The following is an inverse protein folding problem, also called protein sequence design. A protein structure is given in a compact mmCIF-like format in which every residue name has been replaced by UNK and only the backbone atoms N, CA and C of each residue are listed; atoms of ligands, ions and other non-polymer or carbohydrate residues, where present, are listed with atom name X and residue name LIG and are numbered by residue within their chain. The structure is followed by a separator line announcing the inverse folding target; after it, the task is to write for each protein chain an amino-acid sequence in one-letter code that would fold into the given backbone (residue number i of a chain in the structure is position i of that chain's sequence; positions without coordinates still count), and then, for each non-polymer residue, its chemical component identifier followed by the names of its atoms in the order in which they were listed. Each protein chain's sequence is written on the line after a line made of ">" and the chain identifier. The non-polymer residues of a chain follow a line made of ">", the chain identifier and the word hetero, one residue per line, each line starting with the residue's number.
data_IF_773831158777
#
_entry.id   IF_773831158777
#
_cell.length_a   1.000
_cell.length_b   1.000
_cell.length_c   1.000
_cell.angle_alpha   90.00
_cell.angle_beta   90.00
_cell.angle_gamma   90.00
#
_symmetry.space_group_name_H-M   'P 1'
#
loop_
_entity.id
_entity.type
_entity.pdbx_description
1 polymer ?
#
# COMPACT_ATOMS: atom_id res chain seq x y z
N UNK A 1 3.60 85.91 52.25
CA UNK A 1 4.63 86.82 52.67
C UNK A 1 6.17 86.53 52.37
N UNK A 2 6.50 87.48 51.76
CA UNK A 2 7.75 87.95 51.73
C UNK A 2 8.99 86.86 51.63
N UNK A 3 9.44 87.30 50.29
CA UNK A 3 10.11 88.31 50.26
C UNK A 3 11.98 87.51 50.29
N UNK A 4 12.90 88.16 49.30
CA UNK A 4 14.33 88.30 49.25
C UNK A 4 15.64 87.46 49.03
N UNK A 5 16.24 86.62 48.13
CA UNK A 5 16.98 87.44 47.09
C UNK A 5 18.11 88.16 47.76
N UNK A 6 19.11 88.40 47.30
CA UNK A 6 20.17 87.69 46.10
C UNK A 6 21.74 87.52 46.75
N UNK A 7 22.63 87.46 45.58
CA UNK A 7 24.20 87.74 45.45
C UNK A 7 25.11 86.98 46.32
N UNK A 8 25.88 86.77 45.54
CA UNK A 8 27.24 86.82 45.38
C UNK A 8 28.70 86.08 45.39
N UNK A 9 29.09 86.40 44.17
CA UNK A 9 29.91 85.65 43.62
C UNK A 9 31.57 85.47 44.28
N UNK A 10 32.23 84.06 43.61
CA UNK A 10 33.63 84.58 43.53
C UNK A 10 34.07 83.15 42.73
N UNK A 11 34.54 83.44 41.90
CA UNK A 11 35.72 82.81 41.53
C UNK A 11 37.04 82.28 42.03
N UNK A 12 37.49 80.70 42.44
CA UNK A 12 38.25 80.56 42.57
C UNK A 12 38.86 79.42 41.52
N UNK A 13 39.61 79.92 40.26
CA UNK A 13 40.17 78.65 39.61
C UNK A 13 41.12 77.39 40.25
N UNK A 14 41.05 76.37 40.00
CA UNK A 14 41.96 75.30 40.36
C UNK A 14 41.95 74.57 39.09
N UNK A 15 42.72 74.54 38.80
CA UNK A 15 43.11 73.59 37.12
C UNK A 15 43.62 72.16 37.90
N UNK A 16 42.85 70.67 37.86
CA UNK A 16 43.23 70.18 37.98
C UNK A 16 43.26 68.99 36.76
N UNK A 17 44.60 68.51 36.21
CA UNK A 17 44.89 67.76 35.12
C UNK A 17 44.40 66.49 35.02
N UNK A 18 43.34 65.86 34.64
CA UNK A 18 42.78 64.78 34.88
C UNK A 18 42.91 64.03 33.03
N UNK A 19 43.90 62.92 33.58
CA UNK A 19 44.68 62.45 32.31
C UNK A 19 42.88 61.33 32.03
N UNK A 20 42.15 61.93 31.27
CA UNK A 20 40.98 60.94 30.97
C UNK A 20 41.83 59.51 29.81
N UNK A 21 41.85 58.09 30.70
CA UNK A 21 42.48 57.01 29.71
C UNK A 21 41.09 56.85 28.87
N UNK A 22 41.19 56.76 27.43
CA UNK A 22 40.26 56.71 26.81
C UNK A 22 40.35 54.74 26.73
N UNK A 23 39.41 53.87 27.73
CA UNK A 23 39.27 52.63 27.67
C UNK A 23 38.49 52.47 26.39
N UNK A 24 39.02 51.97 24.97
CA UNK A 24 38.38 51.28 23.74
C UNK A 24 38.15 50.25 23.93
N UNK A 25 36.22 50.42 24.13
CA UNK A 25 35.12 49.34 24.13
C UNK A 25 35.28 48.77 22.66
N UNK A 26 36.12 47.81 22.86
CA UNK A 26 36.31 46.64 21.91
C UNK A 26 34.80 46.15 21.45
N UNK A 27 33.91 46.68 20.77
CA UNK A 27 33.33 45.75 20.25
C UNK A 27 33.10 44.80 19.60
N UNK A 28 32.86 43.45 20.73
CA UNK A 28 33.12 42.15 19.89
C UNK A 28 31.82 42.00 18.87
N UNK A 29 32.18 42.12 18.08
CA UNK A 29 31.32 41.76 16.92
C UNK A 29 30.60 40.45 16.74
N UNK A 30 30.07 39.54 17.86
CA UNK A 30 29.24 38.51 17.64
C UNK A 30 28.41 38.24 16.13
N UNK A 31 29.28 37.17 15.74
CA UNK A 31 28.88 36.68 14.17
C UNK A 31 26.99 36.17 14.52
N UNK A 32 26.63 36.63 13.91
CA UNK A 32 24.63 36.57 13.77
C UNK A 32 25.09 35.38 13.71
N UNK A 33 24.11 34.31 14.49
CA UNK A 33 23.97 33.40 13.70
C UNK A 33 23.57 33.27 12.33
N UNK A 34 24.62 32.23 11.43
CA UNK A 34 24.39 32.16 10.06
C UNK A 34 22.96 31.16 10.19
N UNK A 35 21.85 31.96 10.08
CA UNK A 35 20.76 31.22 9.63
C UNK A 35 20.80 29.90 8.54
N UNK A 36 21.41 28.67 8.60
CA UNK A 36 21.35 28.14 7.53
C UNK A 36 20.20 28.47 6.05
N UNK A 37 20.54 28.77 5.27
CA UNK A 37 19.48 29.46 4.30
C UNK A 37 19.34 27.69 3.86
N UNK A 38 18.28 27.06 4.01
CA UNK A 38 18.00 25.59 3.30
C UNK A 38 17.42 26.10 2.21
N UNK A 39 18.03 25.81 0.70
CA UNK A 39 17.82 26.21 -0.25
C UNK A 39 16.70 25.98 -0.26
N UNK A 40 15.87 26.98 -0.73
CA UNK A 40 14.03 26.60 -1.17
C UNK A 40 14.05 25.78 -2.33
N UNK A 41 13.46 24.61 -1.83
CA UNK A 41 13.30 23.92 -3.55
C UNK A 41 12.46 24.53 -4.32
N UNK A 42 12.93 24.33 -5.38
CA UNK A 42 12.01 25.09 -7.10
C UNK A 42 11.91 24.09 -8.11
N UNK A 43 11.25 24.09 -8.85
CA UNK A 43 11.43 23.23 -10.49
C UNK A 43 9.94 22.17 -10.75
N UNK A 44 9.62 20.84 -10.90
CA UNK A 44 8.69 20.29 -11.53
C UNK A 44 9.01 19.13 -11.18
N UNK A 45 8.11 18.05 -10.20
CA UNK A 45 8.51 16.81 -10.17
C UNK A 45 6.99 15.77 -10.30
N UNK A 46 6.89 14.88 -11.23
CA UNK A 46 6.26 14.28 -11.66
C UNK A 46 5.73 12.75 -11.17
N UNK A 47 4.55 12.37 -10.48
CA UNK A 47 4.75 11.41 -9.78
C UNK A 47 3.54 10.34 -10.16
N UNK A 48 3.71 8.85 -10.47
CA UNK A 48 2.53 8.18 -10.91
C UNK A 48 2.82 7.29 -11.22
N UNK A 49 1.86 6.05 -10.66
CA UNK A 49 1.82 4.47 -10.31
C UNK A 49 0.18 3.87 -9.69
N UNK A 50 1.33 3.67 -8.20
CA UNK A 50 0.26 2.67 -7.69
C UNK A 50 -1.15 3.58 -7.05
N UNK A 51 -2.25 3.12 -7.46
CA UNK A 51 -3.72 3.96 -6.38
C UNK A 51 -3.24 3.73 -4.86
N UNK A 52 -2.71 2.73 -4.54
CA UNK A 52 -2.71 2.21 -3.48
C UNK A 52 -1.67 3.30 -2.81
N UNK A 53 -0.24 3.99 -3.27
CA UNK A 53 0.47 4.60 -2.82
C UNK A 53 -0.06 6.64 -3.31
N UNK A 54 -1.03 6.45 -4.04
CA UNK A 54 -1.50 7.63 -4.26
C UNK A 54 -2.00 8.74 -3.52
N UNK A 55 -2.89 8.25 -2.60
CA UNK A 55 -3.39 9.09 -1.31
C UNK A 55 -1.93 10.16 -0.62
N UNK A 56 -1.12 8.57 0.31
CA UNK A 56 0.27 9.05 0.31
C UNK A 56 0.91 10.25 -0.21
N UNK A 57 1.35 9.63 -1.64
CA UNK A 57 2.16 10.87 -2.75
C UNK A 57 1.55 12.28 -2.30
N UNK A 58 -0.06 12.43 -2.82
CA UNK A 58 -0.66 13.48 -2.62
C UNK A 58 -0.81 14.55 -1.71
N UNK A 59 -0.77 14.09 -0.52
CA UNK A 59 -0.84 14.68 1.13
C UNK A 59 0.53 15.42 1.20
N UNK A 60 2.15 14.18 0.92
CA UNK A 60 3.19 14.30 1.27
C UNK A 60 3.34 15.64 -0.18
N UNK A 61 2.93 15.50 -1.11
CA UNK A 61 3.52 16.57 -2.44
C UNK A 61 2.79 17.70 -1.61
N UNK A 62 1.21 17.97 -1.46
CA UNK A 62 1.17 18.94 -0.41
C UNK A 62 1.82 19.72 0.34
N UNK A 63 2.40 18.73 1.42
CA UNK A 63 2.50 19.84 2.58
C UNK A 63 4.27 20.45 2.07
N UNK A 64 4.94 19.39 1.06
CA UNK A 64 6.04 19.74 0.39
C UNK A 64 6.28 20.84 -0.32
N UNK A 65 4.96 20.92 -0.93
CA UNK A 65 4.75 22.13 -1.60
C UNK A 65 4.44 23.32 -1.04
N UNK A 66 3.61 23.37 0.09
CA UNK A 66 3.31 24.45 1.16
C UNK A 66 4.21 25.05 1.86
N UNK A 67 5.44 24.38 1.71
CA UNK A 67 7.00 24.46 2.60
C UNK A 67 7.71 25.12 1.50
N UNK A 68 7.56 25.08 0.47
CA UNK A 68 8.50 25.27 -1.29
C UNK A 68 7.56 26.34 -1.84
N UNK A 69 6.93 27.23 -2.09
CA UNK A 69 6.23 27.61 -2.71
C UNK A 69 7.00 27.64 -4.31
N UNK A 70 8.09 27.64 -4.55
CA UNK A 70 8.70 27.56 -5.82
C UNK A 70 8.59 26.08 -6.44
N UNK A 71 8.21 24.99 -5.94
CA UNK A 71 8.40 23.31 -5.99
C UNK A 71 6.32 23.29 -6.95
N UNK A 72 6.67 22.41 -7.68
CA UNK A 72 5.31 21.87 -8.40
C UNK A 72 5.30 20.09 -8.38
N UNK A 73 4.65 19.67 -7.60
CA UNK A 73 4.17 18.04 -7.47
C UNK A 73 3.25 17.71 -8.31
N UNK A 74 3.43 16.55 -9.51
CA UNK A 74 2.25 16.25 -10.25
C UNK A 74 2.04 15.41 -9.74
N UNK A 75 0.80 14.81 -8.93
CA UNK A 75 0.69 13.28 -8.56
C UNK A 75 -0.57 12.68 -9.45
N UNK A 76 -0.19 11.44 -9.89
CA UNK A 76 -1.22 10.61 -10.61
C UNK A 76 -1.77 9.18 -10.32
N UNK A 77 -2.60 8.46 -10.60
CA UNK A 77 -2.49 6.88 -10.78
C UNK A 77 -2.46 6.12 -11.89
N UNK A 78 -2.84 5.21 -11.81
CA UNK A 78 -2.29 4.10 -13.02
C UNK A 78 -1.59 2.93 -12.92
N UNK A 79 -1.67 2.31 -11.59
CA UNK A 79 -1.24 0.96 -11.43
C UNK A 79 -0.33 0.81 -11.60
N UNK A 80 0.40 -0.04 -10.17
CA UNK A 80 2.12 -0.40 -9.84
C UNK A 80 3.07 -0.72 -11.38
N UNK A 81 2.48 -1.09 -12.59
CA UNK A 81 3.30 -1.63 -13.45
C UNK A 81 3.29 -0.46 -14.78
N UNK A 82 2.21 0.66 -14.27
CA UNK A 82 2.11 1.82 -15.03
C UNK A 82 3.20 2.19 -14.15
N UNK A 83 3.60 2.83 -13.03
CA UNK A 83 4.85 4.01 -12.52
C UNK A 83 5.90 3.07 -12.98
N UNK A 84 5.79 1.36 -12.66
CA UNK A 84 7.62 0.83 -12.81
C UNK A 84 8.02 1.55 -14.13
N UNK A 85 6.92 0.72 -15.07
CA UNK A 85 7.30 1.15 -16.78
C UNK A 85 7.85 2.61 -17.16
N UNK A 86 6.96 3.52 -16.36
CA UNK A 86 7.28 5.27 -16.93
C UNK A 86 8.45 5.34 -16.43
N UNK A 87 8.60 5.22 -15.05
CA UNK A 87 10.01 5.84 -14.59
C UNK A 87 10.96 4.76 -15.42
N UNK A 88 10.94 3.80 -15.58
CA UNK A 88 11.97 3.08 -16.30
C UNK A 88 12.39 3.52 -17.61
N UNK A 89 11.03 3.91 -18.38
CA UNK A 89 11.13 4.74 -19.52
C UNK A 89 11.69 6.08 -19.29
N UNK A 90 11.55 6.53 -18.28
CA UNK A 90 12.17 8.17 -18.24
C UNK A 90 11.37 9.09 -18.65
N UNK A 91 9.65 8.81 -18.23
CA UNK A 91 8.27 9.27 -18.98
C UNK A 91 7.76 10.13 -17.64
N UNK A 92 8.53 10.01 -16.40
CA UNK A 92 8.23 10.04 -14.68
C UNK A 92 9.24 10.37 -14.64
N UNK A 93 9.49 11.22 -13.35
CA UNK A 93 10.28 11.18 -12.69
C UNK A 93 10.35 10.13 -11.13
N UNK A 94 9.57 10.10 -10.76
CA UNK A 94 9.09 9.31 -9.37
C UNK A 94 8.28 7.93 -9.84
N UNK A 95 8.34 6.52 -10.19
CA UNK A 95 7.35 5.63 -9.86
C UNK A 95 6.69 5.41 -8.71
N UNK A 96 5.46 4.75 -8.35
CA UNK A 96 5.01 4.45 -7.21
C UNK A 96 4.67 3.04 -7.39
N UNK A 97 4.63 1.86 -6.26
CA UNK A 97 4.27 0.92 -6.41
C UNK A 97 3.68 0.32 -5.06
N UNK A 98 2.98 -0.49 -5.30
CA UNK A 98 2.15 -1.48 -3.75
C UNK A 98 2.96 -3.09 -3.89
N UNK A 99 3.61 -3.41 -4.90
CA UNK A 99 4.37 -4.56 -4.83
C UNK A 99 5.65 -4.83 -5.59
N UNK A 100 6.34 -5.68 -5.44
CA UNK A 100 8.01 -5.41 -5.59
C UNK A 100 7.99 -5.57 -6.89
N UNK A 101 9.38 -4.70 -7.66
CA UNK A 101 9.69 -5.17 -9.17
C UNK A 101 9.75 -6.68 -9.47
N UNK A 102 9.39 -6.71 -10.66
CA UNK A 102 9.46 -7.68 -11.31
C UNK A 102 10.73 -8.34 -11.69
N UNK A 103 11.39 -9.35 -11.56
CA UNK A 103 12.73 -9.50 -12.19
C UNK A 103 12.72 -9.44 -13.95
N UNK A 104 11.86 -9.26 -14.32
CA UNK A 104 11.56 -9.13 -15.96
C UNK A 104 11.74 -7.48 -15.97
N UNK A 105 10.60 -6.50 -15.10
CA UNK A 105 11.63 -5.57 -15.01
C UNK A 105 12.22 -4.54 -14.65
N UNK A 106 13.21 -5.77 -13.79
CA UNK A 106 14.08 -4.94 -14.00
C UNK A 106 15.50 -4.97 -14.49
N UNK A 107 14.96 -6.73 -15.46
CA UNK A 107 16.16 -6.74 -16.60
C UNK A 107 15.64 -5.95 -17.57
N UNK A 108 14.28 -5.20 -18.00
CA UNK A 108 14.07 -4.37 -18.53
C UNK A 108 14.44 -3.05 -18.54
N UNK A 109 14.85 -2.72 -17.36
CA UNK A 109 14.81 -1.28 -16.76
C UNK A 109 15.79 -1.82 -15.46
N UNK A 110 17.18 -1.95 -15.75
CA UNK A 110 17.87 -2.13 -14.71
C UNK A 110 18.55 -1.43 -14.20
N UNK A 111 18.34 -0.19 -14.05
CA UNK A 111 18.64 1.34 -13.11
C UNK A 111 17.76 1.32 -12.36
N UNK A 112 16.20 1.26 -12.23
CA UNK A 112 15.13 0.66 -11.52
C UNK A 112 15.69 0.90 -9.85
N UNK A 113 15.67 2.20 -8.63
CA UNK A 113 16.03 2.09 -7.31
C UNK A 113 14.73 1.89 -6.60
N UNK A 114 13.95 0.95 -5.98
CA UNK A 114 13.11 0.98 -5.21
C UNK A 114 13.11 1.13 -3.89
N UNK A 115 12.65 2.55 -3.05
CA UNK A 115 12.94 2.74 -1.96
C UNK A 115 11.63 2.16 -1.39
N UNK A 116 11.72 1.35 0.04
CA UNK A 116 10.01 1.52 0.48
C UNK A 116 9.95 2.55 1.24
N UNK A 117 8.77 2.61 1.32
CA UNK A 117 8.15 3.57 2.15
C UNK A 117 7.05 3.19 3.19
N UNK A 118 6.65 2.32 3.29
CA UNK A 118 5.80 1.86 3.90
C UNK A 118 5.06 0.53 3.90
N UNK A 119 4.41 -0.19 4.13
CA UNK A 119 3.39 -1.64 4.45
C UNK A 119 2.31 -1.21 4.56
N UNK A 120 1.74 -2.15 3.72
CA UNK A 120 0.18 -2.60 3.64
C UNK A 120 -0.64 -3.34 3.52
N UNK A 121 -1.30 -3.69 2.82
CA UNK A 121 -2.66 -4.95 3.23
C UNK A 121 -3.46 -4.86 2.41
N UNK A 122 -4.25 -5.94 2.05
CA UNK A 122 -5.45 -6.01 0.92
C UNK A 122 -6.54 -6.95 1.62
N UNK A 123 -7.13 -6.08 1.58
CA UNK A 123 -8.41 -6.64 2.50
C UNK A 123 -9.64 -7.10 1.56
N UNK A 124 -10.31 -8.28 1.98
CA UNK A 124 -11.34 -8.63 1.02
C UNK A 124 -12.75 -7.98 1.46
N UNK A 125 -13.22 -7.34 0.80
CA UNK A 125 -14.88 -6.43 1.37
C UNK A 125 -15.57 -7.02 0.56
N UNK A 126 -16.92 -6.56 1.71
CA UNK A 126 -18.51 -6.40 0.84
C UNK A 126 -19.41 -5.65 0.96
N UNK A 127 -20.47 -5.29 0.85
CA UNK A 127 -21.09 -4.03 0.92
C UNK A 127 -21.44 -4.60 2.68
N UNK A 128 -21.36 -3.25 3.44
CA UNK A 128 -22.12 -3.49 4.94
C UNK A 128 -23.39 -4.37 5.24
N UNK A 129 -24.34 -4.33 4.61
CA UNK A 129 -25.98 -5.05 4.61
C UNK A 129 -25.46 -6.64 4.51
N UNK A 130 -23.99 -7.05 3.62
CA UNK A 130 -24.19 -8.29 3.63
C UNK A 130 -23.41 -8.93 4.64
N UNK A 131 -24.68 -10.34 5.00
CA UNK A 131 -24.56 -11.18 5.79
C UNK A 131 -23.15 -12.08 6.26
N UNK A 132 -22.47 -12.30 5.02
CA UNK A 132 -21.08 -12.79 5.28
C UNK A 132 -19.89 -11.75 6.00
N UNK A 133 -19.71 -11.85 7.19
CA UNK A 133 -18.83 -11.21 7.83
C UNK A 133 -17.25 -12.38 7.53
N UNK A 134 -16.92 -13.62 7.27
CA UNK A 134 -16.14 -14.44 7.60
C UNK A 134 -15.85 -15.53 6.31
N UNK A 135 -14.38 -15.63 5.92
CA UNK A 135 -14.57 -16.52 4.91
C UNK A 135 -13.17 -17.82 4.79
N UNK A 136 -13.07 -18.70 4.45
CA UNK A 136 -11.45 -19.08 4.61
C UNK A 136 -10.78 -18.70 3.29
N UNK A 137 -9.39 -18.41 3.56
CA UNK A 137 -8.86 -18.31 2.01
C UNK A 137 -9.26 -18.83 0.93
N UNK A 138 -9.85 -20.43 1.26
CA UNK A 138 -9.94 -21.04 0.36
C UNK A 138 -11.27 -20.80 -0.67
N UNK A 139 -12.34 -20.39 0.22
CA UNK A 139 -13.37 -19.98 -0.54
C UNK A 139 -13.67 -18.73 -0.87
N UNK A 140 -13.10 -18.02 -0.38
CA UNK A 140 -12.15 -16.47 -1.37
C UNK A 140 -11.57 -16.97 -2.25
N UNK A 141 -10.88 -17.97 -2.59
CA UNK A 141 -10.36 -17.97 -3.62
C UNK A 141 -11.24 -18.47 -5.31
N UNK A 142 -11.98 -19.61 -4.44
CA UNK A 142 -13.15 -20.69 -5.04
C UNK A 142 -14.32 -19.19 -5.38
N UNK A 143 -14.22 -18.40 -4.72
CA UNK A 143 -15.81 -17.06 -4.94
C UNK A 143 -14.87 -16.33 -6.00
N UNK A 144 -13.73 -16.01 -5.91
CA UNK A 144 -12.94 -15.32 -7.18
C UNK A 144 -12.29 -15.56 -8.41
N UNK A 145 -12.71 -17.14 -8.23
CA UNK A 145 -12.41 -18.16 -9.18
C UNK A 145 -13.50 -18.33 -10.44
N UNK A 146 -14.92 -18.45 -9.72
CA UNK A 146 -15.82 -18.39 -10.30
C UNK A 146 -16.85 -20.00 -9.96
N UNK A 147 -16.18 -20.57 -9.05
CA UNK A 147 -16.29 -21.79 -8.09
C UNK A 147 -17.65 -21.55 -7.40
N UNK A 148 -17.98 -20.83 -6.60
CA UNK A 148 -19.05 -20.33 -5.77
C UNK A 148 -19.39 -19.34 -6.32
N UNK A 149 -20.98 -19.18 -6.40
CA UNK A 149 -21.17 -17.81 -6.97
C UNK A 149 -22.59 -17.69 -6.68
N UNK A 150 -22.78 -18.11 -5.22
CA UNK A 150 -24.58 -18.06 -4.59
C UNK A 150 -23.87 -17.72 -3.12
N UNK A 151 -24.62 -16.69 -2.52
CA UNK A 151 -23.79 -16.11 -1.45
C UNK A 151 -24.38 -17.09 -0.09
N UNK A 152 -25.19 -17.77 -0.19
CA UNK A 152 -25.88 -19.44 0.47
C UNK A 152 -24.94 -20.29 0.33
N UNK A 153 -23.99 -20.51 -0.24
CA UNK A 153 -22.61 -21.30 -0.27
C UNK A 153 -21.71 -21.21 0.80
N UNK A 154 -21.90 -19.83 1.33
CA UNK A 154 -20.51 -19.42 2.17
C UNK A 154 -21.21 -18.68 3.61
N UNK A 155 -23.02 -19.49 3.78
CA UNK A 155 -23.72 -18.34 4.78
C UNK A 155 -24.46 -16.92 4.54
N UNK A 156 -24.72 -17.01 3.56
CA UNK A 156 -25.08 -15.78 3.05
C UNK A 156 -26.52 -15.88 2.71
N UNK A 157 -27.18 -14.44 1.93
CA UNK A 157 -28.43 -14.63 1.31
C UNK A 157 -28.23 -15.61 0.18
N UNK A 158 -29.40 -16.46 -0.83
CA UNK A 158 -29.96 -16.52 -1.89
C UNK A 158 -29.82 -15.71 -2.68
N UNK A 159 -28.57 -15.02 -3.27
CA UNK A 159 -28.30 -14.33 -4.26
C UNK A 159 -26.73 -14.31 -4.86
N UNK A 160 -27.32 -13.94 -6.39
CA UNK A 160 -25.55 -14.36 -6.64
C UNK A 160 -24.62 -13.07 -6.74
N UNK A 161 -23.11 -14.26 -6.48
CA UNK A 161 -22.21 -13.15 -6.27
C UNK A 161 -21.56 -12.13 -7.43
N UNK A 162 -21.45 -11.22 -7.13
CA UNK A 162 -20.61 -10.38 -8.15
C UNK A 162 -19.19 -9.89 -7.74
N UNK A 163 -18.19 -10.38 -8.44
CA UNK A 163 -17.06 -10.46 -8.21
C UNK A 163 -16.41 -9.16 -8.75
N UNK A 164 -15.58 -8.01 -8.13
CA UNK A 164 -14.93 -6.76 -8.75
C UNK A 164 -13.73 -7.49 -8.36
N UNK A 165 -12.87 -7.15 -9.77
CA UNK A 165 -11.23 -7.35 -9.77
C UNK A 165 -10.73 -6.03 -10.40
N UNK A 166 -9.19 -5.71 -9.99
CA UNK A 166 -8.72 -5.07 -10.72
C UNK A 166 -7.94 -5.03 -12.09
N UNK A 167 -7.37 -4.02 -12.77
CA UNK A 167 -7.28 -4.23 -14.16
C UNK A 167 -5.42 -4.98 -14.12
N UNK A 168 -4.83 -5.18 -15.08
CA UNK A 168 -3.95 -5.65 -15.20
C UNK A 168 -2.63 -4.74 -14.96
N UNK A 169 -2.03 -5.18 -14.16
CA UNK A 169 -0.66 -4.39 -13.74
C UNK A 169 -0.72 -3.33 -12.42
N UNK A 170 -2.14 -3.55 -11.84
CA UNK A 170 -2.64 -3.25 -10.47
C UNK A 170 -1.90 -4.14 -9.37
N UNK A 171 -0.79 -3.39 -8.60
CA UNK A 171 -0.01 -4.60 -7.63
C UNK A 171 -1.11 -4.94 -6.46
N UNK A 172 -2.16 -4.58 -6.37
CA UNK A 172 -3.34 -4.91 -5.46
C UNK A 172 -3.54 -6.29 -6.39
N UNK A 173 -4.25 -6.18 -7.29
CA UNK A 173 -4.31 -7.48 -8.29
C UNK A 173 -3.29 -8.32 -7.97
N UNK A 174 -2.16 -8.13 -8.14
CA UNK A 174 -0.93 -8.91 -8.05
C UNK A 174 -0.50 -9.50 -6.65
N UNK A 175 -0.54 -8.82 -5.72
CA UNK A 175 -0.63 -9.29 -4.33
C UNK A 175 -1.40 -10.23 -3.62
N UNK A 176 -2.80 -9.92 -4.37
CA UNK A 176 -4.36 -10.39 -4.43
C UNK A 176 -4.10 -11.96 -4.56
N UNK A 177 -3.64 -12.16 -5.83
CA UNK A 177 -3.45 -12.98 -6.78
C UNK A 177 -2.48 -14.14 -6.07
N UNK A 178 -1.20 -13.58 -5.65
CA UNK A 178 0.40 -14.12 -4.85
C UNK A 178 -0.49 -15.04 -4.18
N UNK A 179 -1.52 -14.45 -3.03
CA UNK A 179 -1.61 -14.96 -1.42
C UNK A 179 -3.15 -15.55 -1.77
N UNK A 180 -3.95 -15.59 -2.60
CA UNK A 180 -5.26 -15.94 -2.17
C UNK A 180 -5.60 -17.01 -3.44
N UNK A 181 -5.34 -16.53 -5.09
CA UNK A 181 -5.32 -17.63 -6.16
C UNK A 181 -4.23 -18.49 -6.14
N UNK A 182 -3.06 -18.22 -6.17
CA UNK A 182 -2.20 -19.03 -6.56
C UNK A 182 -1.86 -20.16 -5.38
N UNK A 183 -1.81 -20.05 -4.40
CA UNK A 183 -2.11 -21.34 -3.46
C UNK A 183 -2.75 -22.51 -3.63
N UNK A 184 -4.04 -22.32 -4.17
CA UNK A 184 -5.19 -23.68 -4.81
C UNK A 184 -5.11 -23.48 -6.72
N UNK A 185 -4.07 -22.69 -6.80
CA UNK A 185 -4.12 -23.01 -8.23
C UNK A 185 -5.05 -22.37 -8.83
N UNK A 186 -5.66 -21.56 -8.91
CA UNK A 186 -6.84 -20.50 -9.66
C UNK A 186 -6.42 -19.25 -10.36
N UNK A 187 -7.37 -19.26 -11.04
CA UNK A 187 -7.18 -18.01 -12.06
C UNK A 187 -8.50 -17.28 -11.56
N UNK A 188 -8.51 -15.77 -12.06
CA UNK A 188 -9.40 -14.65 -11.34
C UNK A 188 -10.58 -15.40 -12.69
N UNK A 189 -11.87 -15.43 -12.36
CA UNK A 189 -12.97 -15.31 -12.96
C UNK A 189 -12.99 -14.27 -14.22
N UNK A 190 -13.14 -15.01 -15.14
CA UNK A 190 -13.16 -13.79 -16.52
C UNK A 190 -14.15 -12.67 -17.25
N UNK A 191 -15.25 -13.19 -16.11
CA UNK A 191 -17.11 -12.65 -15.79
C UNK A 191 -16.61 -11.45 -14.52
N UNK A 192 -15.56 -11.48 -13.97
CA UNK A 192 -15.22 -10.25 -12.78
C UNK A 192 -15.24 -9.18 -13.55
N UNK A 193 -15.85 -8.55 -12.74
CA UNK A 193 -16.05 -6.72 -13.09
C UNK A 193 -14.48 -6.40 -12.42
N UNK A 194 -13.67 -5.64 -13.76
CA UNK A 194 -12.49 -5.13 -13.62
C UNK A 194 -12.52 -3.23 -13.40
N UNK A 195 -11.88 -2.96 -12.49
CA UNK A 195 -11.69 -1.47 -11.64
C UNK A 195 -10.43 -0.95 -11.78
N UNK A 196 -10.32 0.24 -12.27
CA UNK A 196 -9.07 0.79 -12.83
C UNK A 196 -7.96 1.32 -10.96
N UNK A 197 -9.06 1.54 -9.70
CA UNK A 197 -8.47 2.22 -8.63
C UNK A 197 -8.94 1.09 -7.43
N UNK A 198 -8.46 1.17 -6.45
CA UNK A 198 -9.20 0.99 -5.12
C UNK A 198 -10.36 1.64 -4.86
N UNK A 199 -10.18 3.30 -5.19
CA UNK A 199 -11.28 3.78 -4.67
C UNK A 199 -12.83 2.63 -5.58
N UNK A 200 -12.59 3.20 -7.22
CA UNK A 200 -13.22 2.60 -8.07
C UNK A 200 -13.92 1.11 -7.49
N UNK A 201 -13.23 0.13 -6.67
CA UNK A 201 -13.67 -1.07 -6.28
C UNK A 201 -14.87 -0.69 -4.71
N UNK A 202 -14.29 0.32 -4.16
CA UNK A 202 -14.42 0.62 -3.31
C UNK A 202 -16.00 1.21 -3.16
N UNK A 203 -16.17 2.17 -4.14
CA UNK A 203 -16.96 2.65 -4.65
C UNK A 203 -18.70 1.57 -5.34
N UNK A 204 -17.61 0.29 -5.90
CA UNK A 204 -18.66 -0.55 -6.85
C UNK A 204 -19.23 -1.61 -5.96
N UNK A 205 -18.22 -1.47 -4.69
CA UNK A 205 -18.79 -2.55 -3.39
C UNK A 205 -19.76 -1.87 -2.67
N UNK A 206 -19.42 -0.85 -2.52
CA UNK A 206 -20.55 0.27 -1.45
C UNK A 206 -22.26 0.18 -2.26
N UNK A 207 -21.77 0.36 -3.41
CA UNK A 207 -23.16 0.28 -4.15
C UNK A 207 -24.07 -0.77 -4.66
N UNK A 208 -23.29 -1.89 -4.49
CA UNK A 208 -23.68 -3.42 -4.52
C UNK A 208 -23.90 -4.51 -3.54
N UNK A 209 -24.87 -4.29 -3.28
CA UNK A 209 -25.10 -5.30 -1.68
C UNK A 209 -24.73 -6.96 -2.31
N UNK A 210 -24.11 -7.29 -3.31
CA UNK A 210 -24.13 -8.64 -3.85
C UNK A 210 -22.61 -8.60 -4.23
N UNK A 211 -22.22 -7.90 -4.70
CA UNK A 211 -20.82 -7.81 -4.93
C UNK A 211 -19.69 -8.18 -3.69
N UNK A 212 -18.33 -8.29 -4.21
CA UNK A 212 -17.25 -8.98 -3.38
C UNK A 212 -16.12 -8.07 -4.19
N UNK A 213 -14.95 -7.81 -3.29
CA UNK A 213 -13.75 -7.34 -3.82
C UNK A 213 -12.74 -7.14 -2.92
N UNK A 214 -11.95 -6.77 -3.66
CA UNK A 214 -10.77 -6.03 -2.71
C UNK A 214 -10.03 -5.17 -2.60
N UNK A 215 -9.06 -4.59 -1.79
CA UNK A 215 -8.48 -3.40 -1.65
C UNK A 215 -7.55 -3.12 -0.76
N UNK A 216 -6.61 -2.01 -0.80
CA UNK A 216 -5.79 -1.56 0.21
C UNK A 216 -6.54 -1.48 1.81
N UNK A 217 -5.83 -1.74 2.89
CA UNK A 217 -6.23 -1.04 4.12
C UNK A 217 -6.48 0.10 4.08
N UNK A 218 -5.69 0.72 3.55
CA UNK A 218 -5.65 2.74 3.89
C UNK A 218 -6.90 2.89 2.92
N UNK A 219 -7.68 2.22 2.13
CA UNK A 219 -9.08 2.37 1.38
C UNK A 219 -10.43 2.11 2.10
N UNK A 220 -10.05 1.26 3.53
CA UNK A 220 -11.37 1.18 4.20
C UNK A 220 -12.02 1.84 5.00
N UNK A 221 -13.18 2.07 4.64
CA UNK A 221 -13.91 3.33 5.39
C UNK A 221 -15.36 2.43 5.52
N UNK A 222 -16.72 3.09 6.37
CA UNK A 222 -17.80 2.23 6.72
C UNK A 222 -18.21 2.40 6.02
N UNK A 223 -18.46 2.80 4.47
CA UNK A 223 -18.85 2.14 2.81
C UNK A 223 -18.90 0.88 2.85
N UNK A 224 -17.72 0.04 3.02
CA UNK A 224 -17.33 -1.23 2.64
C UNK A 224 -17.57 -1.90 4.28
N UNK A 225 -17.98 -3.20 4.00
CA UNK A 225 -17.11 -4.25 5.61
C UNK A 225 -15.96 -5.18 4.69
N UNK A 226 -14.96 -5.12 5.47
CA UNK A 226 -14.11 -6.17 5.61
C UNK A 226 -14.42 -7.61 5.94
N UNK A 227 -14.01 -8.44 4.91
CA UNK A 227 -14.41 -10.02 5.68
C UNK A 227 -13.11 -10.54 6.61
N UNK A 228 -13.38 -10.98 7.64
CA UNK A 228 -12.05 -12.12 8.05
C UNK A 228 -11.87 -13.43 7.33
N UNK A 229 -10.31 -13.61 7.48
CA UNK A 229 -9.91 -14.46 6.34
C UNK A 229 -9.35 -15.31 7.44
N UNK A 230 -9.87 -16.25 7.11
CA UNK A 230 -9.72 -18.07 8.48
C UNK A 230 -9.72 -17.29 9.80
N UNK A 231 -10.83 -16.52 10.28
CA UNK A 231 -11.17 -15.91 11.52
C UNK A 231 -10.47 -14.47 12.07
N UNK A 232 -9.18 -13.98 11.10
CA UNK A 232 -8.24 -12.75 11.25
C UNK A 232 -8.93 -11.82 10.44
N UNK A 233 -9.01 -10.61 11.22
CA UNK A 233 -9.46 -9.15 10.81
C UNK A 233 -8.17 -8.70 9.81
N UNK A 234 -8.65 -8.28 8.74
CA UNK A 234 -7.83 -6.83 7.98
C UNK A 234 -7.59 -5.66 9.03
N UNK A 235 -6.59 -6.30 9.85
CA UNK A 235 -5.95 -4.72 10.98
C UNK A 235 -4.57 -4.62 10.77
N UNK A 236 -4.23 -3.18 10.86
CA UNK A 236 -2.92 -3.19 11.11
C UNK A 236 -2.36 -3.81 12.42
N UNK A 237 -2.83 -4.05 13.52
CA UNK A 237 -2.41 -4.58 14.49
C UNK A 237 -2.30 -6.22 14.19
N UNK A 238 -2.95 -6.90 13.42
CA UNK A 238 -3.16 -8.07 13.10
C UNK A 238 -1.92 -8.59 11.63
N UNK A 239 -1.75 -7.26 11.15
CA UNK A 239 -0.81 -7.40 10.04
C UNK A 239 0.92 -7.14 10.61
N UNK A 240 0.80 -6.66 11.83
CA UNK A 240 1.89 -6.23 12.48
C UNK A 240 2.32 -7.37 13.57
N UNK A 241 1.26 -8.74 13.92
CA UNK A 241 1.36 -9.83 14.48
C UNK A 241 1.42 -10.90 13.56
N UNK A 242 1.90 -10.64 12.32
CA UNK A 242 2.10 -11.54 10.98
C UNK A 242 1.22 -13.21 11.40
N UNK A 243 -0.72 -12.32 11.54
CA UNK A 243 -1.79 -13.09 12.30
C UNK A 243 -2.50 -12.76 10.41
N UNK A 244 -2.51 -12.25 9.79
CA UNK A 244 -2.99 -11.52 8.34
C UNK A 244 -2.32 -11.67 7.46
N UNK A 245 -2.23 -12.68 6.68
CA UNK A 245 -1.69 -12.89 5.43
C UNK A 245 -1.13 -12.48 4.45
N UNK A 246 -1.97 -11.31 3.80
CA UNK A 246 -1.93 -10.72 2.35
C UNK A 246 -0.90 -8.98 2.88
N UNK A 247 -0.17 -9.50 3.14
CA UNK A 247 1.13 -7.90 3.31
C UNK A 247 1.85 -7.65 2.27
N UNK A 248 2.38 -6.84 2.08
CA UNK A 248 2.84 -5.43 1.04
C UNK A 248 3.68 -4.91 1.66
N UNK A 249 5.34 -4.37 0.88
CA UNK A 249 5.87 -2.98 0.60
C UNK A 249 5.15 -2.42 -0.08
N UNK A 250 5.21 -0.78 0.37
CA UNK A 250 5.08 0.36 -0.68
C UNK A 250 6.03 1.00 -1.15
N UNK A 251 6.56 1.24 -2.46
CA UNK A 251 7.31 1.72 -3.12
C UNK A 251 7.48 3.35 -3.75
N UNK A 252 8.75 3.74 -3.64
CA UNK A 252 8.85 4.93 -4.70
C UNK A 252 9.87 4.10 -5.32
N UNK A 253 10.46 4.96 -6.46
CA UNK A 253 10.60 3.68 -7.64
C UNK A 253 11.35 5.19 -8.47
N UNK A 254 12.74 5.62 -8.27
CA UNK A 254 13.71 6.01 -9.09
C UNK A 254 14.58 5.25 -10.24
N UNK A 255 14.96 6.08 -11.50
CA UNK A 255 15.81 5.69 -12.50
C UNK A 255 17.45 5.88 -12.14
N UNK A 256 18.34 5.21 -11.75
CA UNK A 256 19.15 5.62 -11.19
C UNK A 256 19.38 6.26 -9.75
N UNK A 257 20.26 6.80 -9.29
CA UNK A 257 20.49 7.56 -8.25
C UNK A 257 19.50 8.73 -8.38
N UNK A 258 18.49 9.01 -7.10
CA UNK A 258 17.67 10.32 -7.22
C UNK A 258 18.36 11.66 -6.76
N UNK A 259 17.48 12.33 -8.15
CA UNK A 259 18.29 14.21 -8.32
C UNK A 259 17.85 14.78 -7.15
N UNK A 260 18.18 15.46 -6.60
CA UNK A 260 17.69 16.95 -5.78
C UNK A 260 16.36 16.90 -5.40
N UNK A 261 15.69 16.88 -6.69
CA UNK A 261 13.86 16.88 -5.60
C UNK A 261 13.37 15.42 -5.58
N UNK A 262 13.61 14.64 -6.55
CA UNK A 262 13.45 13.25 -6.25
C UNK A 262 13.85 12.83 -4.95
N UNK A 263 14.54 13.20 -5.19
CA UNK A 263 15.98 12.80 -3.24
C UNK A 263 14.89 13.86 -1.99
N UNK A 264 14.19 14.47 -2.41
CA UNK A 264 13.83 15.88 -1.13
C UNK A 264 12.40 14.98 -1.32
N UNK A 265 12.33 14.62 -2.07
CA UNK A 265 10.33 13.97 -1.86
C UNK A 265 10.41 12.65 -1.21
N UNK A 266 11.27 11.68 -1.80
CA UNK A 266 11.59 10.55 -0.78
C UNK A 266 11.93 10.83 0.69
N UNK A 267 13.19 11.42 0.81
CA UNK A 267 13.41 11.56 2.45
C UNK A 267 11.71 12.57 2.62
N UNK A 268 11.49 13.16 2.40
CA UNK A 268 10.37 14.10 2.97
C UNK A 268 9.34 12.95 3.63
N UNK A 269 9.39 12.01 2.51
CA UNK A 269 7.99 11.09 2.56
C UNK A 269 8.55 9.76 4.05
N UNK A 270 9.80 9.90 4.12
CA UNK A 270 10.75 8.90 5.04
C UNK A 270 10.67 9.52 6.52
N UNK A 271 10.61 10.99 6.25
CA UNK A 271 10.48 11.95 7.90
C UNK A 271 9.66 11.20 8.55
N UNK A 272 9.86 12.05 9.85
CA UNK A 272 8.84 11.37 10.75
C UNK A 272 7.20 11.96 10.64
N UNK A 273 7.03 13.40 9.26
CA UNK A 273 6.40 14.29 9.71
C UNK A 273 5.49 12.86 8.12
N UNK A 274 6.24 12.94 7.27
CA UNK A 274 6.07 11.65 5.77
C UNK A 274 5.30 10.68 6.72
N UNK A 275 6.24 9.61 7.46
CA UNK A 275 5.64 8.45 7.94
C UNK A 275 4.35 8.50 8.60
N UNK A 276 4.40 9.72 9.56
CA UNK A 276 2.79 9.99 10.31
C UNK A 276 1.84 10.06 8.95
N UNK A 277 2.18 10.63 7.85
CA UNK A 277 1.15 10.89 7.15
C UNK A 277 0.92 9.05 6.58
N UNK A 278 1.71 8.39 6.29
CA UNK A 278 1.89 6.89 6.01
C UNK A 278 0.59 6.42 6.97
N UNK A 279 1.11 6.41 8.31
CA UNK A 279 0.11 6.05 9.39
C UNK A 279 -1.35 6.43 9.73
N UNK A 280 -1.17 8.11 9.31
CA UNK A 280 -2.99 8.35 9.55
C UNK A 280 -3.96 7.67 8.31
N UNK A 281 -3.05 7.63 7.04
CA UNK A 281 -3.90 6.93 6.16
C UNK A 281 -4.17 5.34 6.47
N UNK A 282 -3.89 4.87 7.27
CA UNK A 282 -4.11 3.67 7.28
C UNK A 282 -3.28 2.56 6.81
N UNK A 283 -1.83 3.02 6.59
CA UNK A 283 -1.42 1.86 6.16
C UNK A 283 -0.05 1.90 7.42
N UNK A 284 1.07 0.98 7.24
CA UNK A 284 1.82 0.67 8.45
C UNK A 284 3.13 1.49 8.10
N UNK A 285 3.60 2.10 8.69
CA UNK A 285 4.90 3.30 9.02
C UNK A 285 6.48 2.13 8.97
N UNK A 286 7.45 3.09 8.62
CA UNK A 286 8.66 1.83 8.66
C UNK A 286 9.49 2.62 9.99
N UNK A 287 8.56 2.21 11.27
CA UNK A 287 9.06 2.53 12.68
C UNK A 287 10.18 2.00 13.17
N UNK A 288 11.30 2.98 13.33
CA UNK A 288 12.21 2.34 13.59
C UNK A 288 13.42 1.67 12.81
N UNK A 289 13.12 1.49 11.65
CA UNK A 289 14.34 1.17 10.76
C UNK A 289 14.61 2.06 10.02
N UNK A 290 15.81 2.80 9.98
CA UNK A 290 16.55 3.22 9.45
C UNK A 290 16.38 3.25 8.13
N UNK A 291 16.08 3.76 6.91
CA UNK A 291 16.25 3.72 5.32
C UNK A 291 17.47 2.90 5.06
N UNK A 292 17.82 1.85 5.23
CA UNK A 292 19.10 1.56 4.91
C UNK A 292 18.44 0.50 3.16
N UNK A 293 19.23 0.81 2.31
CA UNK A 293 18.37 0.17 0.76
C UNK A 293 18.42 -1.31 1.05
N UNK A 294 17.08 -1.62 1.12
CA UNK A 294 17.21 -3.09 1.40
C UNK A 294 16.97 -3.41 -0.49
N UNK A 295 18.16 -4.03 -0.79
CA UNK A 295 18.66 -5.00 -2.13
C UNK A 295 16.73 -5.65 -1.62
N UNK A 296 16.40 -5.59 -2.99
CA UNK A 296 15.25 -6.39 -2.83
C UNK A 296 15.80 -8.17 -2.43
N UNK A 297 14.78 -8.58 -1.01
CA UNK A 297 15.04 -9.93 -0.46
C UNK A 297 14.39 -10.65 -1.70
N UNK A 298 16.02 -11.55 -1.96
CA UNK A 298 15.76 -12.78 -2.58
C UNK A 298 14.46 -13.69 -2.09
N UNK A 299 14.48 -14.40 -2.65
CA UNK A 299 12.84 -14.73 -2.34
C UNK A 299 12.96 -16.11 -1.36
N UNK A 300 13.35 -15.63 -0.23
CA UNK A 300 13.04 -16.33 1.06
C UNK A 300 11.44 -17.65 0.82
N UNK A 301 12.14 -18.76 0.94
CA UNK A 301 10.98 -19.62 0.39
C UNK A 301 9.93 -19.36 1.55
N UNK A 302 8.34 -18.97 1.50
CA UNK A 302 7.31 -18.83 1.97
C UNK A 302 7.13 -19.90 3.02
N UNK A 303 6.69 -19.63 4.19
CA UNK A 303 6.53 -21.30 5.33
C UNK A 303 5.17 -21.78 4.90
N UNK A 304 5.18 -22.76 3.86
CA UNK A 304 4.36 -23.22 3.58
C UNK A 304 2.82 -23.78 5.19
N UNK A 305 2.53 -22.91 4.68
CA UNK A 305 1.07 -23.05 5.76
C UNK A 305 0.55 -24.75 5.60
N UNK A 306 1.31 -25.40 6.85
CA UNK A 306 0.43 -26.70 6.75
C UNK A 306 -0.85 -26.90 6.78
N UNK A 307 -1.42 -27.14 6.46
CA UNK A 307 -2.98 -27.37 6.06
C UNK A 307 -3.65 -28.61 7.44
N UNK A 308 -4.36 -28.03 8.62
CA UNK A 308 -4.59 -29.03 9.39
C UNK A 308 -5.54 -30.14 8.79
N UNK A 309 -4.89 -31.44 8.69
CA UNK A 309 -5.74 -32.62 8.42
C UNK A 309 -7.23 -32.40 8.98
N UNK A 310 -8.05 -32.48 8.07
CA UNK A 310 -9.80 -32.39 8.11
C UNK A 310 -9.78 -33.61 8.97
N UNK A 311 -10.92 -33.33 10.20
CA UNK A 311 -10.56 -34.66 10.99
C UNK A 311 -11.52 -35.40 10.05
N UNK A 312 -11.11 -36.91 10.28
CA UNK A 312 -11.26 -38.43 9.91
C UNK A 312 -12.89 -38.43 10.46
N UNK A 313 -13.78 -38.78 9.51
CA UNK A 313 -14.78 -39.12 9.78
C UNK A 313 -14.91 -40.52 10.77
N UNK A 314 -15.11 -40.48 11.89
CA UNK A 314 -15.77 -41.55 12.76
C UNK A 314 -16.58 -43.02 11.70
N UNK A 315 -15.94 -44.20 11.58
CA UNK A 315 -16.49 -45.40 11.21
C UNK A 315 -18.18 -45.06 12.36
N UNK A 316 -18.75 -44.93 11.57
CA UNK A 316 -20.05 -46.06 11.95
C UNK A 316 -20.39 -47.10 11.88
N UNK A 317 -20.55 -47.78 12.89
CA UNK A 317 -20.69 -49.16 13.17
C UNK A 317 -21.86 -49.65 12.35
N UNK A 318 -21.04 -50.83 11.23
CA UNK A 318 -22.38 -51.37 10.81
C UNK A 318 -22.92 -52.81 11.69
N UNK A 319 -24.15 -52.67 11.60
CA UNK A 319 -25.49 -53.50 11.89
C UNK A 319 -25.65 -54.33 10.51
N UNK A 320 -25.02 -56.11 11.38
CA UNK A 320 -25.50 -57.04 9.92
C UNK A 320 -26.84 -57.39 10.31
N UNK A 321 -26.89 -58.04 8.92
CA UNK A 321 -28.07 -58.00 8.59
C UNK A 321 -28.33 -58.45 6.97
N UNK A 322 -28.57 -59.47 6.38
CA UNK A 322 -28.94 -60.45 5.52
C UNK A 322 -28.41 -59.79 4.31
N UNK A 323 -27.91 -60.46 3.45
CA UNK A 323 -27.75 -61.94 2.48
C UNK A 323 -28.58 -61.95 1.22
N UNK A 324 -27.89 -62.41 -0.21
CA UNK A 324 -28.17 -63.20 -1.00
C UNK A 324 -27.94 -61.81 -2.52
N UNK A 325 -26.79 -62.30 -2.87
CA UNK A 325 -26.79 -63.22 -4.22
C UNK A 325 -27.09 -62.09 -5.57
N UNK A 326 -26.60 -61.70 -6.10
CA UNK A 326 -26.16 -61.87 -8.03
C UNK A 326 -25.04 -61.65 -8.70
N UNK A 327 -24.88 -62.64 -9.26
CA UNK A 327 -23.55 -62.49 -10.08
C UNK A 327 -23.90 -61.97 -11.51
N UNK A 328 -22.51 -61.48 -12.20
CA UNK A 328 -22.31 -61.82 -13.28
C UNK A 328 -23.55 -61.22 -14.18
N UNK A 329 -23.31 -59.89 -15.46
CA UNK A 329 -23.06 -59.92 -16.69
C UNK A 329 -23.03 -58.61 -16.87
N UNK A 330 -21.86 -58.16 -17.99
CA UNK A 330 -21.52 -56.98 -18.35
C UNK A 330 -20.32 -56.37 -18.72
N UNK A 331 -19.23 -57.51 -19.03
CA UNK A 331 -17.77 -57.42 -20.23
C UNK A 331 -18.62 -57.47 -21.65
N UNK A 332 -18.79 -56.46 -22.43
CA UNK A 332 -18.69 -56.04 -23.65
C UNK A 332 -19.60 -55.57 -24.88
N UNK A 333 -19.12 -54.42 -24.44
CA UNK A 333 -19.83 -53.14 -25.75
C UNK A 333 -18.48 -51.80 -25.86
N UNK A 334 -16.90 -51.82 -26.11
CA UNK A 334 -16.35 -50.69 -26.82
C UNK A 334 -15.55 -51.27 -27.17
N UNK A 335 -15.89 -51.37 -29.10
CA UNK A 335 -15.11 -51.13 -29.87
C UNK A 335 -16.10 -51.49 -30.88
N UNK A 336 -16.72 -50.46 -31.92
CA UNK A 336 -17.16 -50.32 -32.70
C UNK A 336 -17.84 -48.77 -33.18
N UNK A 337 -17.14 -47.69 -33.33
CA UNK A 337 -17.32 -46.92 -33.76
C UNK A 337 -16.16 -45.59 -34.11
N UNK A 338 -15.08 -46.30 -35.44
CA UNK A 338 -13.82 -45.86 -35.43
C UNK A 338 -14.34 -45.86 -37.19
N UNK A 339 -15.17 -45.74 -37.47
CA UNK A 339 -14.98 -46.11 -39.30
C UNK A 339 -16.16 -45.86 -39.87
N UNK A 340 -16.57 -44.71 -39.76
CA UNK A 340 -17.63 -44.18 -41.24
C UNK A 340 -17.86 -42.39 -40.64
N UNK A 341 -16.46 -41.94 -41.34
CA UNK A 341 -16.32 -40.28 -42.00
C UNK A 341 -14.88 -39.84 -42.83
N UNK A 342 -14.42 -40.60 -43.65
CA UNK A 342 -13.72 -40.45 -44.67
C UNK A 342 -14.05 -40.90 -46.02
N UNK A 343 -14.93 -39.87 -46.38
CA UNK A 343 -14.89 -40.41 -47.94
C UNK A 343 -16.25 -38.74 -48.06
N UNK A 344 -15.82 -37.09 -48.60
CA UNK A 344 -16.48 -36.81 -49.18
C UNK A 344 -16.54 -35.50 -48.99
N UNK A 345 -15.67 -35.01 -49.99
CA UNK A 345 -14.65 -33.83 -50.82
C UNK A 345 -14.01 -33.19 -50.07
#
# INVERSE_FOLDING_TARGET
>A
MKKFGPVGMAAIMVAVVAAIATIGTAVVSVPAPVQGVTAELSGQLTIAGSTTVLPINQECARLLMEKNPGLRISVSGGGSGHGIKSVGAGEIDIGAASRDVKPAEMEKYPDLKPVAIGKDSVAIVVHPSNKVSELTLEQASKIFAGEITNWKEVGGADEAIRVITREEGSGTREVFEKYVMKPFEREMAGKASVKPSNGDVRATVSGDKNSIGYLSLGYLDPSVKAVKIDGVEATVENVLAGKYPIVRTLYLITKGEPDELEKAFIDFVLSEEGQKVVEDMGYIGLTGETGEIAHAPTPEATPMFTATPAPTPTPTAATPGFGMIFAVAGLLAVAVSYAVHSRRR
#
